data_IF_299340381340
#
_entry.id   IF_299340381340
#
_cell.length_a   1.000
_cell.length_b   1.000
_cell.length_c   1.000
_cell.angle_alpha   90.00
_cell.angle_beta   90.00
_cell.angle_gamma   90.00
#
_symmetry.space_group_name_H-M   'P 1'
#
loop_
_entity.id
_entity.type
_entity.pdbx_description
1 polymer ?
#
# COMPACT_ATOMS: atom_id res chain seq x y z
N UNK A 1 -43.06 -14.64 48.26
CA UNK A 1 -41.21 -14.83 47.98
C UNK A 1 -41.68 -14.47 46.39
N UNK A 2 -41.07 -12.94 46.14
CA UNK A 2 -41.20 -12.50 44.91
C UNK A 2 -39.57 -12.20 44.95
N UNK A 3 -38.81 -13.16 43.71
CA UNK A 3 -37.53 -12.86 43.36
C UNK A 3 -37.79 -12.33 41.94
N UNK A 4 -37.02 -11.24 42.22
CA UNK A 4 -37.40 -10.10 40.91
C UNK A 4 -35.36 -9.86 41.02
N UNK A 5 -34.89 -10.61 39.72
CA UNK A 5 -33.61 -10.02 39.27
C UNK A 5 -33.32 -8.96 38.43
N UNK A 6 -32.46 -7.96 38.84
CA UNK A 6 -32.22 -7.09 37.54
C UNK A 6 -31.82 -7.23 36.43
N UNK A 7 -32.01 -6.96 35.68
CA UNK A 7 -31.55 -6.65 34.09
C UNK A 7 -30.02 -6.92 33.76
N UNK A 8 -29.83 -8.03 32.90
CA UNK A 8 -28.36 -8.25 32.54
C UNK A 8 -28.02 -7.04 31.98
N UNK A 9 -27.87 -5.79 32.12
CA UNK A 9 -26.87 -4.70 31.13
C UNK A 9 -25.90 -5.46 30.58
N UNK A 10 -26.04 -5.75 28.78
CA UNK A 10 -25.28 -6.38 27.81
C UNK A 10 -24.71 -5.32 27.68
N UNK A 11 -23.54 -4.64 27.98
CA UNK A 11 -22.77 -3.58 27.36
C UNK A 11 -20.63 -4.50 27.78
N UNK A 12 -21.00 -5.41 26.82
CA UNK A 12 -19.33 -5.12 26.34
C UNK A 12 -19.18 -5.14 24.82
N UNK A 13 -19.32 -3.88 24.19
CA UNK A 13 -18.20 -3.32 23.27
C UNK A 13 -18.40 -4.67 22.05
N UNK A 14 -18.85 -4.76 21.05
CA UNK A 14 -17.87 -5.08 19.75
C UNK A 14 -17.27 -4.81 19.57
N UNK A 15 -16.12 -5.80 19.85
CA UNK A 15 -14.65 -5.51 19.21
C UNK A 15 -14.28 -5.25 18.27
N UNK A 16 -14.81 -3.98 17.68
CA UNK A 16 -14.45 -3.60 16.06
C UNK A 16 -13.07 -4.21 15.81
N UNK A 17 -12.85 -4.89 15.08
CA UNK A 17 -12.15 -5.99 15.02
C UNK A 17 -10.50 -5.35 14.80
N UNK A 18 -9.39 -5.80 15.84
CA UNK A 18 -8.54 -5.68 16.15
C UNK A 18 -7.52 -4.98 14.79
N UNK A 19 -7.62 -5.58 13.87
CA UNK A 19 -7.00 -6.07 12.36
C UNK A 19 -7.80 -5.76 11.40
N UNK A 20 -7.95 -5.42 10.29
CA UNK A 20 -8.95 -6.15 9.18
C UNK A 20 -7.98 -6.81 8.36
N UNK A 21 -6.44 -6.79 8.22
CA UNK A 21 -5.76 -7.52 7.51
C UNK A 21 -5.77 -9.00 8.00
N UNK A 22 -5.67 -10.48 6.85
CA UNK A 22 -5.68 -11.66 8.42
C UNK A 22 -4.10 -11.59 8.25
N UNK A 23 -3.73 -12.21 9.41
CA UNK A 23 -3.11 -12.06 10.44
C UNK A 23 -1.74 -13.48 9.79
N UNK A 24 -3.18 -13.78 9.15
CA UNK A 24 -1.96 -15.66 8.70
C UNK A 24 -1.74 -15.00 7.25
N UNK A 25 -2.42 -14.86 6.64
CA UNK A 25 -1.30 -14.10 5.25
C UNK A 25 -0.07 -13.13 5.56
N UNK A 26 -0.83 -12.18 6.22
CA UNK A 26 0.79 -11.12 6.53
C UNK A 26 1.92 -12.24 7.25
N UNK A 27 1.87 -13.18 8.07
CA UNK A 27 2.94 -14.46 8.67
C UNK A 27 3.60 -15.34 7.52
N UNK A 28 2.39 -15.74 6.19
CA UNK A 28 3.07 -16.27 5.21
C UNK A 28 4.23 -15.66 4.63
N UNK A 29 3.68 -14.16 4.00
CA UNK A 29 4.87 -13.11 3.46
C UNK A 29 5.70 -12.93 4.24
N UNK A 30 5.30 -12.39 5.31
CA UNK A 30 7.03 -12.55 6.01
C UNK A 30 8.05 -13.03 6.33
N UNK A 31 7.31 -14.72 6.27
CA UNK A 31 8.16 -15.83 6.05
C UNK A 31 8.45 -16.48 4.96
N UNK A 32 7.99 -15.86 3.55
CA UNK A 32 8.83 -15.86 2.40
C UNK A 32 10.30 -15.41 2.08
N UNK A 33 10.66 -14.62 3.08
CA UNK A 33 12.11 -13.95 3.24
C UNK A 33 12.60 -15.21 3.59
N UNK A 34 13.99 -15.23 2.72
CA UNK A 34 14.79 -16.70 3.61
C UNK A 34 15.64 -16.39 4.81
N UNK A 35 15.52 -15.16 5.27
CA UNK A 35 16.50 -15.27 6.18
C UNK A 35 15.39 -14.78 7.59
N UNK A 36 13.67 -15.17 7.31
CA UNK A 36 12.47 -15.14 8.62
C UNK A 36 12.60 -16.36 8.87
N UNK A 37 13.24 -17.11 10.15
CA UNK A 37 12.92 -18.20 10.36
C UNK A 37 11.89 -18.33 11.25
N UNK A 38 11.92 -17.19 12.53
CA UNK A 38 10.51 -17.35 13.60
C UNK A 38 10.23 -16.05 13.55
N UNK A 39 9.12 -15.37 13.69
CA UNK A 39 8.28 -14.53 14.48
C UNK A 39 7.56 -14.56 15.49
N UNK A 40 8.07 -13.24 16.23
CA UNK A 40 6.92 -13.07 17.33
C UNK A 40 5.53 -12.58 17.01
N UNK A 41 4.45 -12.90 18.03
CA UNK A 41 3.86 -12.30 17.62
C UNK A 41 2.77 -11.30 17.90
N UNK A 42 3.83 -10.22 18.99
CA UNK A 42 3.88 -8.74 18.83
C UNK A 42 3.87 -8.18 17.45
N UNK A 43 5.50 -8.22 17.26
CA UNK A 43 5.67 -8.02 15.33
C UNK A 43 5.13 -8.30 14.52
N UNK A 44 4.48 -9.73 14.45
CA UNK A 44 3.29 -10.00 13.59
C UNK A 44 2.42 -8.81 13.57
N UNK A 45 2.04 -8.44 14.94
CA UNK A 45 0.56 -7.65 15.38
C UNK A 45 0.89 -6.12 14.33
N UNK A 46 1.90 -5.83 14.89
CA UNK A 46 2.71 -4.71 14.61
C UNK A 46 2.74 -4.75 13.33
N UNK A 47 3.40 -5.07 12.57
CA UNK A 47 3.39 -5.31 11.11
C UNK A 47 2.31 -5.42 10.55
N UNK A 48 1.32 -5.80 10.73
CA UNK A 48 -0.25 -6.30 10.18
C UNK A 48 -0.72 -4.35 10.26
N UNK A 49 -0.51 -4.42 11.69
CA UNK A 49 -1.12 -2.94 11.46
C UNK A 49 0.00 -1.74 10.24
N UNK A 50 0.90 -1.78 10.56
CA UNK A 50 1.83 -1.16 9.52
C UNK A 50 1.19 -1.04 8.29
N UNK A 51 1.38 -2.52 7.66
CA UNK A 51 0.99 -2.90 6.64
C UNK A 51 -0.56 -1.94 6.39
N UNK A 52 -1.77 -2.39 6.93
CA UNK A 52 -2.82 -1.08 6.88
C UNK A 52 -3.05 0.19 7.22
N UNK A 53 -2.14 0.48 7.31
CA UNK A 53 -1.83 2.14 7.72
C UNK A 53 -1.11 2.64 6.49
N UNK A 54 0.12 1.52 6.16
CA UNK A 54 0.79 1.80 4.95
C UNK A 54 -0.25 2.20 3.40
N UNK A 55 -1.20 1.12 3.66
CA UNK A 55 -1.76 1.14 2.06
C UNK A 55 -3.02 2.02 2.04
N UNK A 56 -3.16 3.07 3.38
CA UNK A 56 -3.86 3.72 3.50
C UNK A 56 -3.28 5.09 3.31
N UNK A 57 -1.83 5.36 3.86
CA UNK A 57 -0.70 6.58 3.36
C UNK A 57 -0.69 6.27 1.75
N UNK A 58 -0.67 5.32 1.07
CA UNK A 58 -0.38 5.25 0.04
C UNK A 58 -0.94 5.73 -1.13
N UNK A 59 -2.60 5.27 -1.03
CA UNK A 59 -3.31 5.84 -1.45
C UNK A 59 -3.86 7.13 -1.36
N UNK A 60 -4.15 7.73 -0.02
CA UNK A 60 -4.27 8.91 0.12
C UNK A 60 -2.98 9.82 -0.81
N UNK A 61 -1.87 9.59 -0.35
CA UNK A 61 -1.00 10.46 -1.01
C UNK A 61 -0.52 10.10 -2.23
N UNK A 62 -0.78 9.49 -3.03
CA UNK A 62 -1.11 9.03 -4.09
C UNK A 62 -2.26 9.67 -5.24
N UNK A 63 -3.40 9.92 -4.27
CA UNK A 63 -4.64 10.67 -4.55
C UNK A 63 -4.49 12.43 -4.21
N UNK A 64 -3.27 12.80 -3.53
CA UNK A 64 -3.01 14.01 -3.37
C UNK A 64 -1.99 14.82 -4.29
N UNK A 65 -1.62 13.51 -4.65
CA UNK A 65 -0.28 14.08 -5.35
C UNK A 65 -0.68 13.97 -6.52
N UNK A 66 -1.17 13.10 -7.14
CA UNK A 66 -1.65 13.29 -8.54
C UNK A 66 -3.29 13.78 -8.72
N UNK A 67 -3.59 13.82 -9.81
CA UNK A 67 -5.06 14.09 -10.49
C UNK A 67 -6.58 13.90 -9.69
N UNK A 68 -6.36 12.93 -8.49
CA UNK A 68 -7.32 12.84 -7.90
C UNK A 68 -8.46 13.56 -6.89
N UNK A 69 -7.76 14.76 -7.16
CA UNK A 69 -8.31 15.88 -6.26
C UNK A 69 -9.09 16.47 -7.32
N UNK A 70 -9.02 16.69 -8.51
CA UNK A 70 -10.05 17.13 -9.53
C UNK A 70 -10.76 16.22 -10.32
N UNK A 71 -10.52 14.69 -10.20
CA UNK A 71 -11.13 13.54 -11.45
C UNK A 71 -11.74 12.98 -10.17
N UNK A 72 -11.63 13.35 -8.54
CA UNK A 72 -12.40 12.18 -7.68
C UNK A 72 -12.21 10.58 -7.49
N UNK A 73 -10.93 10.18 -8.36
CA UNK A 73 -10.77 9.00 -8.50
C UNK A 73 -9.18 8.99 -8.04
N UNK A 74 -8.64 7.78 -8.29
CA UNK A 74 -7.14 7.26 -7.90
C UNK A 74 -7.13 6.23 -9.11
N UNK A 75 -6.11 7.11 -9.86
CA UNK A 75 -5.36 6.07 -11.53
C UNK A 75 -3.98 4.88 -11.03
N UNK A 76 -3.91 4.18 -11.77
CA UNK A 76 -2.55 3.64 -11.63
C UNK A 76 -1.47 4.51 -11.92
N UNK A 77 -1.39 5.68 -13.07
CA UNK A 77 -0.50 6.33 -12.99
C UNK A 77 -0.08 7.17 -11.59
N UNK A 78 -1.20 8.05 -10.75
CA UNK A 78 -0.67 8.52 -9.46
C UNK A 78 -0.13 7.69 -9.09
N UNK A 79 -0.45 6.40 -8.84
CA UNK A 79 0.45 5.63 -7.91
C UNK A 79 1.76 5.55 -8.61
N UNK A 80 2.08 5.32 -9.74
CA UNK A 80 3.10 5.46 -10.30
C UNK A 80 4.14 6.45 -10.17
N UNK A 81 3.36 7.62 -10.32
CA UNK A 81 4.21 9.01 -9.65
C UNK A 81 4.40 9.06 -8.19
N UNK A 82 3.64 8.78 -7.80
CA UNK A 82 3.92 8.83 -6.45
C UNK A 82 5.23 7.80 -5.68
N UNK A 83 4.66 7.03 -6.36
CA UNK A 83 6.16 5.86 -6.27
C UNK A 83 7.57 6.54 -6.51
N UNK A 84 7.30 7.64 -7.71
CA UNK A 84 8.86 7.60 -8.20
C UNK A 84 9.31 9.36 -7.51
N UNK A 85 8.35 10.16 -7.55
CA UNK A 85 8.80 11.26 -6.85
C UNK A 85 8.73 11.69 -5.59
N UNK A 86 8.17 10.37 -4.57
CA UNK A 86 8.25 10.42 -3.06
C UNK A 86 9.41 9.47 -2.24
N UNK A 87 10.35 10.36 -1.93
CA UNK A 87 11.60 8.94 -1.72
C UNK A 87 11.16 8.28 -0.41
N UNK A 88 10.19 8.31 0.23
CA UNK A 88 9.48 7.59 0.91
C UNK A 88 8.51 5.75 0.42
N UNK A 89 8.13 6.50 -0.49
CA UNK A 89 7.53 5.28 -1.92
C UNK A 89 8.45 4.73 -2.70
N UNK A 90 10.32 4.81 -2.80
CA UNK A 90 11.22 5.15 -3.96
C UNK A 90 11.38 2.76 -3.73
N UNK A 91 11.16 2.59 -2.95
CA UNK A 91 11.05 1.28 -2.82
C UNK A 91 10.10 0.40 -3.57
N UNK A 92 9.45 1.38 -3.95
CA UNK A 92 8.25 0.63 -4.68
C UNK A 92 8.02 0.92 -6.32
N UNK A 93 9.53 1.63 -7.10
CA UNK A 93 9.26 1.72 -8.46
C UNK A 93 9.71 0.83 -9.38
N UNK A 94 10.25 -0.23 -9.08
CA UNK A 94 10.23 -1.07 -9.56
C UNK A 94 8.91 -1.99 -9.79
N UNK A 95 8.21 -2.18 -8.74
CA UNK A 95 6.75 -2.56 -8.49
C UNK A 95 6.20 -1.90 -8.95
N UNK A 96 5.97 -0.70 -9.06
CA UNK A 96 4.74 0.07 -9.62
C UNK A 96 5.31 1.09 -10.70
N UNK A 97 5.71 0.62 -11.74
CA UNK A 97 6.53 1.39 -13.23
C UNK A 97 5.83 2.38 -13.35
N UNK A 98 6.09 3.50 -14.35
CA UNK A 98 5.20 4.73 -14.83
C UNK A 98 5.18 3.42 -16.56
N UNK A 99 4.40 3.56 -16.95
CA UNK A 99 4.01 2.66 -18.21
C UNK A 99 4.55 3.39 -19.68
N UNK A 100 5.53 3.14 -20.29
CA UNK A 100 5.17 3.94 -21.30
C UNK A 100 5.11 2.68 -22.48
N UNK A 101 4.41 3.52 -23.64
CA UNK A 101 4.17 2.79 -24.52
C UNK A 101 5.65 2.24 -25.55
N UNK A 102 5.33 1.01 -26.24
CA UNK A 102 6.61 0.88 -27.09
C UNK A 102 6.72 1.06 -28.25
N UNK A 103 5.84 2.07 -29.04
CA UNK A 103 6.24 3.11 -30.14
C UNK A 103 6.81 4.60 -29.18
N UNK A 104 6.28 5.15 -28.39
CA UNK A 104 7.01 6.32 -27.64
C UNK A 104 8.26 6.18 -27.49
N UNK A 105 8.54 4.68 -26.57
CA UNK A 105 9.91 4.36 -26.46
C UNK A 105 10.80 4.30 -27.83
N UNK A 106 10.43 3.60 -28.59
CA UNK A 106 11.56 3.69 -29.75
C UNK A 106 11.45 4.96 -30.33
N UNK A 107 10.73 5.94 -30.69
CA UNK A 107 10.57 6.81 -30.65
C UNK A 107 11.64 7.94 -29.90
N UNK A 108 12.03 7.85 -29.14
CA UNK A 108 12.93 8.40 -27.98
C UNK A 108 13.98 7.72 -27.92
N UNK A 109 14.11 6.94 -28.35
CA UNK A 109 15.59 5.85 -28.81
C UNK A 109 16.27 6.90 -30.66
N UNK A 110 15.46 7.35 -30.86
CA UNK A 110 15.76 7.56 -32.28
C UNK A 110 16.05 8.41 -31.98
N UNK A 111 15.04 9.46 -31.53
CA UNK A 111 15.44 11.28 -31.22
C UNK A 111 16.94 11.30 -30.68
N UNK A 112 17.47 10.21 -29.63
CA UNK A 112 18.76 10.04 -28.80
C UNK A 112 20.01 10.08 -29.51
N UNK A 113 19.66 8.85 -30.74
CA UNK A 113 20.86 8.91 -31.69
C UNK A 113 20.81 10.42 -32.59
N UNK A 114 19.83 10.46 -33.09
CA UNK A 114 19.86 12.35 -33.68
C UNK A 114 21.04 13.37 -32.92
N UNK A 115 20.55 13.56 -31.66
CA UNK A 115 21.32 14.14 -30.82
C UNK A 115 22.86 13.62 -30.66
N UNK A 116 22.89 12.97 -30.49
CA UNK A 116 24.33 12.22 -30.83
C UNK A 116 25.40 12.22 -31.52
N UNK A 117 24.56 12.09 -33.14
CA UNK A 117 25.23 12.45 -34.19
C UNK A 117 25.44 13.95 -34.82
N UNK A 118 25.06 14.65 -34.59
CA UNK A 118 24.75 16.45 -34.50
C UNK A 118 26.44 16.79 -33.72
N UNK A 119 26.89 15.88 -32.94
CA UNK A 119 27.87 16.51 -32.29
C UNK A 119 29.47 15.91 -32.57
#
# INVERSE_FOLDING_TARGET
>A
MSQNNPPKDQQTSSHKKTISLPISRVRLIMKSSPDVSSINQDALFLTTKATELFVQHLARSSFLNGSGRETNSLSYSDLASTAEETETFHFLTDILPKKILARDYLKSLEEMQEEDADF
#
